data_IF_865382936436
#
_entry.id   IF_865382936436
#
_cell.length_a   1.000
_cell.length_b   1.000
_cell.length_c   1.000
_cell.angle_alpha   90.00
_cell.angle_beta   90.00
_cell.angle_gamma   90.00
#
_symmetry.space_group_name_H-M   'P 1'
#
loop_
_entity.id
_entity.type
_entity.pdbx_description
1 polymer ?
#
# COMPACT_ATOMS: atom_id res chain seq x y z
N UNK A 1 -1.80 15.66 9.06
CA UNK A 1 -2.41 14.51 10.07
C UNK A 1 -3.26 13.54 9.28
N UNK A 2 -4.79 14.45 9.45
CA UNK A 2 -5.82 13.41 8.62
C UNK A 2 -5.65 13.27 7.14
N UNK A 3 -4.78 13.94 6.09
CA UNK A 3 -4.63 13.33 5.10
C UNK A 3 -4.45 11.58 4.76
N UNK A 4 -3.49 11.57 5.95
CA UNK A 4 -2.91 9.75 5.99
C UNK A 4 -4.01 8.64 6.29
N UNK A 5 -5.17 9.01 7.11
CA UNK A 5 -6.46 8.52 7.63
C UNK A 5 -6.80 8.19 6.65
N UNK A 6 -7.38 9.73 6.04
CA UNK A 6 -7.93 9.45 5.03
C UNK A 6 -7.69 8.49 3.35
N UNK A 7 -6.52 8.67 3.32
CA UNK A 7 -5.46 7.74 2.47
C UNK A 7 -5.81 6.35 2.33
N UNK A 8 -5.62 5.69 4.59
CA UNK A 8 -5.79 4.47 4.49
C UNK A 8 -7.09 3.93 4.29
N UNK A 9 -7.89 5.03 5.12
CA UNK A 9 -9.33 4.30 4.62
C UNK A 9 -9.94 4.64 3.25
N UNK A 10 -9.67 5.61 2.18
CA UNK A 10 -10.30 5.68 0.80
C UNK A 10 -9.88 4.27 0.07
N UNK A 11 -8.62 3.65 0.29
CA UNK A 11 -7.97 2.89 -0.20
C UNK A 11 -8.58 0.84 0.91
N UNK A 12 -9.53 1.22 0.97
CA UNK A 12 -9.92 0.06 2.06
C UNK A 12 -9.65 -0.32 3.37
N UNK A 13 -8.59 0.60 4.26
CA UNK A 13 -8.47 0.15 5.65
C UNK A 13 -9.88 0.47 6.60
N UNK A 14 -10.22 -0.24 7.51
CA UNK A 14 -10.57 -0.26 8.68
C UNK A 14 -9.89 0.88 9.53
N UNK A 15 -10.46 1.64 9.70
CA UNK A 15 -10.18 2.91 10.72
C UNK A 15 -9.25 2.76 11.42
N UNK A 16 -9.30 1.47 12.50
CA UNK A 16 -8.63 0.28 13.43
C UNK A 16 -7.06 0.35 12.69
N UNK A 17 -7.67 -0.26 11.64
CA UNK A 17 -5.95 -0.21 10.82
C UNK A 17 -5.51 0.67 10.33
N UNK A 18 -5.94 1.65 9.66
CA UNK A 18 -5.44 3.00 9.33
C UNK A 18 -4.79 3.80 10.96
N UNK A 19 -5.58 3.89 12.03
CA UNK A 19 -4.82 4.58 13.46
C UNK A 19 -3.53 3.41 14.01
N UNK A 20 -3.63 2.26 13.54
CA UNK A 20 -2.69 1.35 14.13
C UNK A 20 -1.69 1.60 13.30
N UNK A 21 -1.25 1.62 11.56
CA UNK A 21 -0.51 2.09 10.52
C UNK A 21 0.08 3.43 11.62
N UNK A 22 -0.38 4.22 11.36
CA UNK A 22 0.00 5.94 12.18
C UNK A 22 0.85 5.66 13.18
N UNK A 23 0.73 4.50 13.98
CA UNK A 23 1.08 4.72 15.66
C UNK A 23 2.80 4.00 14.99
N UNK A 24 2.99 3.81 13.90
CA UNK A 24 3.73 3.18 13.56
C UNK A 24 4.92 3.82 12.12
N UNK A 25 5.73 5.15 12.43
CA UNK A 25 5.77 5.96 11.84
C UNK A 25 6.77 5.33 10.41
N UNK A 26 7.33 3.97 10.46
CA UNK A 26 8.00 3.62 9.49
C UNK A 26 7.32 2.54 8.60
N UNK A 27 5.85 2.20 8.78
CA UNK A 27 4.76 1.58 8.33
C UNK A 27 4.18 2.43 7.59
N UNK A 28 3.83 3.40 8.26
CA UNK A 28 2.92 5.02 7.96
C UNK A 28 3.55 5.38 6.91
N UNK A 29 4.93 5.78 6.77
CA UNK A 29 5.54 6.15 5.92
C UNK A 29 6.04 5.76 3.92
N UNK A 30 6.22 4.19 4.64
CA UNK A 30 6.15 3.10 3.72
C UNK A 30 4.85 3.08 3.20
N UNK A 31 3.85 3.20 3.57
CA UNK A 31 2.46 2.52 3.00
C UNK A 31 1.83 3.99 1.97
N UNK A 32 1.78 5.03 3.35
CA UNK A 32 1.85 6.67 1.75
C UNK A 32 2.66 6.79 1.02
N UNK A 33 3.59 6.19 1.02
CA UNK A 33 4.56 6.14 -0.34
C UNK A 33 4.47 4.88 -1.44
N UNK A 34 3.83 3.76 -1.26
CA UNK A 34 3.58 3.23 -1.92
C UNK A 34 1.88 3.50 -2.46
N UNK A 35 0.98 3.98 -1.50
CA UNK A 35 -0.35 4.85 -2.38
C UNK A 35 -0.15 5.75 -3.06
N UNK A 36 0.72 6.67 -2.98
CA UNK A 36 1.41 7.93 -3.83
C UNK A 36 1.82 7.10 -5.31
N UNK A 37 2.42 6.20 -4.88
CA UNK A 37 3.35 5.27 -6.29
C UNK A 37 2.17 5.04 -6.71
N UNK A 38 1.57 4.33 -5.89
CA UNK A 38 0.63 3.79 -6.90
C UNK A 38 -0.44 4.13 -8.17
N UNK A 39 -1.08 5.62 -7.14
CA UNK A 39 -2.03 6.51 -7.69
C UNK A 39 -1.12 6.81 -8.88
N UNK A 40 0.10 7.69 -9.25
CA UNK A 40 0.79 7.78 -9.85
C UNK A 40 0.97 6.90 -11.45
N UNK A 41 1.13 5.68 -10.74
CA UNK A 41 1.16 4.87 -11.71
C UNK A 41 -0.02 4.45 -12.40
N UNK A 42 -0.92 4.61 -11.22
CA UNK A 42 -2.57 4.14 -12.07
C UNK A 42 -3.27 4.76 -12.54
N UNK A 43 -3.05 6.25 -12.11
CA UNK A 43 -3.38 7.58 -12.93
C UNK A 43 -4.87 7.68 -12.74
N UNK A 44 -6.02 8.13 -13.78
CA UNK A 44 -7.17 7.99 -13.70
C UNK A 44 -7.98 7.35 -12.98
N UNK A 45 -7.76 5.88 -12.80
CA UNK A 45 -8.07 4.89 -12.40
C UNK A 45 -8.28 4.97 -11.03
N UNK A 46 -7.79 5.50 -10.53
CA UNK A 46 -7.69 5.58 -9.13
C UNK A 46 -6.98 4.08 -8.25
N UNK A 47 -6.62 4.00 -7.11
CA UNK A 47 -6.28 2.59 -6.47
C UNK A 47 -7.59 1.89 -5.50
N UNK A 48 -7.87 0.99 -6.40
CA UNK A 48 -9.36 0.10 -5.61
C UNK A 48 -8.74 -0.09 -4.70
N UNK A 49 -10.00 -0.66 -4.17
CA UNK A 49 -10.17 -1.43 -2.74
C UNK A 49 -8.92 -3.44 -2.23
N UNK A 50 -9.03 -3.48 -3.64
CA UNK A 50 -7.75 -4.97 -3.71
C UNK A 50 -6.50 -4.20 -3.96
N UNK A 51 -6.06 -3.38 -4.34
CA UNK A 51 -4.61 -2.90 -4.87
C UNK A 51 -4.57 -2.44 -3.24
N UNK A 52 -5.71 -1.53 -2.73
CA UNK A 52 -4.82 -1.30 -1.43
C UNK A 52 -4.72 -1.76 -0.07
N UNK A 53 -5.72 -3.05 0.04
CA UNK A 53 -5.14 -4.32 0.70
C UNK A 53 -4.16 -4.48 0.31
N UNK A 54 -3.40 -5.06 -0.91
CA UNK A 54 -2.52 -5.76 -1.08
C UNK A 54 -0.92 -4.51 -0.97
N UNK A 55 -1.07 -3.16 -1.15
CA UNK A 55 -0.36 -1.93 -0.40
C UNK A 55 -0.13 -1.90 1.09
N UNK A 56 -0.98 -2.21 1.91
CA UNK A 56 -1.02 -2.78 3.62
C UNK A 56 -0.46 -4.06 3.74
N UNK A 57 -0.85 -5.53 3.02
CA UNK A 57 -0.20 -6.44 3.06
C UNK A 57 1.53 -6.49 2.98
N UNK A 58 1.65 -5.62 2.21
CA UNK A 58 2.81 -5.35 1.49
C UNK A 58 3.91 -4.56 2.70
N UNK A 59 3.42 -2.86 2.77
CA UNK A 59 4.05 -2.12 3.60
C UNK A 59 4.18 -3.03 5.15
N UNK A 60 3.58 -3.87 5.32
CA UNK A 60 3.38 -4.52 6.50
C UNK A 60 4.22 -5.34 7.07
N UNK A 61 4.71 -5.90 5.86
CA UNK A 61 5.78 -6.76 5.82
C UNK A 61 6.96 -6.71 5.60
N UNK A 62 7.20 -5.51 4.61
CA UNK A 62 8.44 -5.34 3.66
C UNK A 62 9.15 -4.32 4.79
N UNK A 63 10.27 -5.04 4.88
CA UNK A 63 11.19 -4.15 5.60
C UNK A 63 11.69 -3.26 4.51
N UNK A 64 12.20 -3.28 3.48
CA UNK A 64 12.68 -2.71 2.69
C UNK A 64 11.98 -1.77 1.84
N UNK A 65 12.71 -0.52 1.92
CA UNK A 65 11.99 0.48 0.81
C UNK A 65 12.01 0.70 -0.42
N UNK A 66 13.18 0.22 -0.75
CA UNK A 66 13.48 0.04 -2.31
C UNK A 66 12.40 -0.99 -2.88
N UNK A 67 12.09 -2.04 -2.24
CA UNK A 67 11.22 -3.28 -2.87
C UNK A 67 9.56 -2.62 -3.09
N UNK A 68 8.90 -1.40 -2.20
CA UNK A 68 8.32 -0.78 -1.61
C UNK A 68 7.60 0.00 -3.30
N UNK A 69 8.37 0.54 -3.71
CA UNK A 69 8.09 1.20 -5.05
C UNK A 69 8.02 0.29 -6.32
N UNK A 70 8.90 -0.67 -6.57
CA UNK A 70 8.90 -1.90 -7.60
C UNK A 70 7.50 -2.74 -7.39
N UNK A 71 7.30 -2.93 -6.00
CA UNK A 71 6.18 -4.36 -5.74
C UNK A 71 5.01 -2.99 -5.36
N UNK A 72 5.14 -1.46 -5.70
CA UNK A 72 3.53 -1.36 -5.41
C UNK A 72 3.41 -0.79 -7.50
N UNK A 73 4.50 -0.94 -7.94
CA UNK A 73 3.97 -0.54 -9.58
C UNK A 73 3.63 -1.79 -10.17
N UNK A 74 3.88 -3.03 -9.34
CA UNK A 74 3.72 -4.30 -9.72
C UNK A 74 2.35 -5.27 -9.23
N UNK A 75 1.75 -4.00 -8.32
CA UNK A 75 0.37 -4.63 -7.96
C UNK A 75 -0.48 -3.45 -8.95
N UNK A 76 -0.31 -2.64 -9.31
CA UNK A 76 -0.96 -1.47 -10.53
C UNK A 76 -1.07 -1.93 -11.24
N UNK A 77 -0.16 -2.82 -12.06
CA UNK A 77 0.32 -3.51 -13.04
C UNK A 77 -0.72 -4.92 -13.56
N UNK A 78 -1.24 -4.91 -12.28
CA UNK A 78 -2.04 -6.21 -12.06
C UNK A 78 -0.87 -7.19 -12.27
N UNK A 79 -0.20 -7.38 -12.15
CA UNK A 79 1.32 -8.22 -11.81
C UNK A 79 1.22 -9.03 -10.56
N UNK A 80 1.11 -8.21 -9.54
CA UNK A 80 0.78 -9.11 -8.23
C UNK A 80 -0.55 -8.59 -8.10
N UNK A 81 -1.88 -9.75 -8.44
CA UNK A 81 -2.90 -9.40 -7.58
C UNK A 81 -3.54 -10.09 -6.46
N UNK A 82 -2.51 -11.18 -5.64
CA UNK A 82 -2.33 -11.90 -4.51
C UNK A 82 -1.73 -11.74 -3.41
N UNK A 83 -1.88 -11.38 -2.47
CA UNK A 83 -0.64 -11.80 -1.47
C UNK A 83 0.03 -12.96 -1.15
N UNK A 84 -0.17 -14.27 -1.57
CA UNK A 84 0.57 -15.39 -2.11
C UNK A 84 2.05 -14.76 -3.39
N UNK A 85 1.59 -13.74 -4.41
CA UNK A 85 2.82 -13.85 -5.23
C UNK A 85 3.87 -12.92 -4.79
N UNK A 86 3.22 -11.89 -3.47
CA UNK A 86 3.69 -11.08 -2.80
C UNK A 86 4.70 -11.21 -2.10
N UNK A 87 3.99 -12.27 -1.41
CA UNK A 87 4.88 -13.50 0.04
C UNK A 87 5.97 -14.22 -1.02
N UNK A 88 5.62 -14.92 -1.93
CA UNK A 88 6.37 -15.49 -2.87
C UNK A 88 7.49 -14.96 -3.72
N UNK A 89 8.01 -13.69 -3.48
CA UNK A 89 9.25 -13.19 -4.08
C UNK A 89 10.27 -13.31 -3.52
N UNK A 90 10.79 -14.06 -3.48
CA UNK A 90 12.53 -14.08 -3.08
C UNK A 90 13.45 -13.16 -3.07
#
# INVERSE_FOLDING_TARGET
>A
MADTLTLFTSIGLSEQKAKETLKNDALSSALKDAIIQARRTCGASGVDKAVGTLLYSMASRLKDPKRVAFLSDAIVQGKICTELQLAGNP
#
